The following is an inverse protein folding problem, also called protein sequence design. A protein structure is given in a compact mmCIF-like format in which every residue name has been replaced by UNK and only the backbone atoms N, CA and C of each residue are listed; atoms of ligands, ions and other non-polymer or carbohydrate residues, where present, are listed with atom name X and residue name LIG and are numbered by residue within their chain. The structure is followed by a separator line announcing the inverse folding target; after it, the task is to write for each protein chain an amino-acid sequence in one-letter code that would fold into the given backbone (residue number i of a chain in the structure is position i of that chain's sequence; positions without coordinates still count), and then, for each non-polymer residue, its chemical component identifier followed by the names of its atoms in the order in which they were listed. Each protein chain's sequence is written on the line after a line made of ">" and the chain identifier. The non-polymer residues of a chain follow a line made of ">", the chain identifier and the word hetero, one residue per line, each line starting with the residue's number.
data_IF_576830864187
#
_entry.id   IF_576830864187
#
_cell.length_a   1.000
_cell.length_b   1.000
_cell.length_c   1.000
_cell.angle_alpha   90.00
_cell.angle_beta   90.00
_cell.angle_gamma   90.00
#
_symmetry.space_group_name_H-M   'P 1'
#
loop_
_entity.id
_entity.type
_entity.pdbx_description
1 polymer ?
#
# COMPACT_ATOMS: atom_id res chain seq x y z
N UNK A 1 13.70 -18.75 0.70
CA UNK A 1 12.32 -18.48 0.96
C UNK A 1 12.13 -17.77 -0.67
N UNK A 2 11.52 -17.40 -1.90
CA UNK A 2 11.47 -16.92 -2.52
C UNK A 2 10.35 -15.59 -1.84
N UNK A 3 11.08 -14.00 -2.26
CA UNK A 3 10.44 -12.93 -2.39
C UNK A 3 9.12 -12.55 -3.49
N UNK A 4 8.25 -11.88 -3.07
CA UNK A 4 7.06 -11.77 -4.53
C UNK A 4 7.24 -11.53 -5.90
N UNK A 5 8.19 -11.04 -6.05
CA UNK A 5 9.32 -10.62 -6.96
C UNK A 5 9.35 -11.55 -8.26
N UNK A 6 10.35 -12.48 -7.56
CA UNK A 6 11.13 -13.53 -7.42
C UNK A 6 10.22 -14.52 -8.25
N UNK A 7 8.76 -15.18 -7.10
CA UNK A 7 8.04 -15.57 -7.56
C UNK A 7 6.72 -15.30 -9.03
N UNK A 8 6.76 -14.15 -8.81
CA UNK A 8 5.80 -13.64 -10.01
C UNK A 8 6.97 -13.48 -11.03
N UNK A 9 8.33 -13.77 -11.11
CA UNK A 9 8.98 -13.71 -12.38
C UNK A 9 8.89 -14.88 -12.62
N UNK A 10 8.77 -16.46 -11.79
CA UNK A 10 9.07 -17.52 -11.90
C UNK A 10 7.44 -17.61 -12.80
N UNK A 11 6.59 -16.77 -12.34
CA UNK A 11 5.04 -17.30 -13.26
C UNK A 11 5.46 -16.47 -14.68
N UNK A 12 5.71 -15.66 -14.78
CA UNK A 12 6.28 -14.98 -16.18
C UNK A 12 6.48 -15.80 -17.14
N UNK A 13 7.95 -16.56 -16.93
CA UNK A 13 8.63 -17.64 -17.44
C UNK A 13 7.72 -18.91 -17.48
N UNK A 14 7.02 -19.45 -16.92
CA UNK A 14 6.49 -19.98 -17.01
C UNK A 14 4.97 -20.38 -17.98
N UNK A 15 4.76 -18.71 -17.87
CA UNK A 15 3.69 -18.52 -18.97
C UNK A 15 3.94 -18.55 -20.33
N UNK A 16 5.45 -17.41 -20.68
CA UNK A 16 5.92 -17.46 -21.63
C UNK A 16 6.21 -19.16 -22.64
N UNK A 17 6.55 -19.74 -21.47
CA UNK A 17 6.93 -21.41 -21.83
C UNK A 17 5.47 -22.04 -22.47
N UNK A 18 4.49 -21.81 -21.36
CA UNK A 18 3.00 -22.15 -22.51
C UNK A 18 2.82 -21.62 -23.79
N UNK A 19 3.07 -19.70 -23.55
CA UNK A 19 2.83 -19.26 -25.05
C UNK A 19 3.45 -19.70 -26.09
N UNK A 20 4.89 -20.02 -26.23
CA UNK A 20 5.62 -20.96 -27.19
C UNK A 20 5.55 -22.35 -27.38
N UNK A 21 4.58 -22.51 -26.64
CA UNK A 21 4.44 -24.45 -26.91
C UNK A 21 3.03 -24.84 -27.96
N UNK A 22 2.24 -23.54 -27.15
CA UNK A 22 1.22 -23.55 -27.71
C UNK A 22 1.24 -22.97 -29.50
N UNK A 23 1.89 -22.04 -29.57
CA UNK A 23 2.70 -21.35 -30.97
C UNK A 23 3.08 -21.99 -31.88
N UNK A 24 4.40 -23.01 -31.25
CA UNK A 24 4.36 -24.16 -31.65
C UNK A 24 3.73 -25.18 -32.40
N UNK A 25 2.65 -26.09 -31.47
CA UNK A 25 1.76 -26.62 -32.17
C UNK A 25 0.81 -26.44 -32.94
N UNK A 26 0.57 -25.04 -33.19
CA UNK A 26 -0.25 -24.57 -34.15
C UNK A 26 0.68 -24.74 -35.40
N UNK A 27 2.31 -24.77 -35.84
CA UNK A 27 2.94 -24.66 -36.75
C UNK A 27 3.55 -25.86 -37.04
N UNK A 28 2.77 -27.30 -36.73
CA UNK A 28 3.21 -28.73 -36.40
C UNK A 28 3.81 -29.33 -37.71
N UNK A 29 2.75 -28.87 -39.31
CA UNK A 29 3.21 -29.25 -40.49
C UNK A 29 4.33 -28.76 -41.24
N UNK A 30 4.94 -27.93 -40.50
CA UNK A 30 6.00 -26.89 -41.03
C UNK A 30 6.95 -27.50 -40.29
N UNK A 31 7.00 -27.59 -38.60
CA UNK A 31 7.93 -27.71 -38.29
C UNK A 31 8.30 -28.95 -36.92
N UNK A 32 7.48 -30.29 -37.42
CA UNK A 32 7.42 -31.41 -36.51
C UNK A 32 8.65 -31.70 -35.41
N UNK A 33 9.23 -31.46 -35.73
CA UNK A 33 10.78 -31.59 -34.55
C UNK A 33 10.50 -30.77 -33.67
N UNK A 34 10.34 -29.35 -34.05
CA UNK A 34 10.36 -28.40 -33.21
C UNK A 34 9.00 -28.36 -32.08
N UNK A 35 7.72 -29.04 -32.93
CA UNK A 35 7.10 -29.02 -31.71
C UNK A 35 6.70 -30.13 -30.47
N UNK A 36 7.62 -31.39 -31.20
CA UNK A 36 8.25 -32.37 -30.02
C UNK A 36 8.93 -31.83 -29.06
N UNK A 37 10.05 -30.96 -29.35
CA UNK A 37 10.37 -30.48 -28.20
C UNK A 37 9.93 -29.21 -27.35
N UNK A 38 8.97 -28.66 -27.92
CA UNK A 38 8.50 -27.75 -27.33
C UNK A 38 7.35 -28.14 -26.48
N UNK A 39 6.48 -29.39 -26.51
CA UNK A 39 6.23 -30.25 -26.01
C UNK A 39 6.68 -30.23 -24.40
N UNK A 40 7.86 -30.29 -23.98
CA UNK A 40 8.18 -30.61 -22.60
C UNK A 40 8.01 -29.26 -22.03
N UNK A 41 7.44 -27.95 -22.78
CA UNK A 41 7.45 -26.66 -22.06
C UNK A 41 6.26 -26.43 -21.58
N UNK A 42 5.22 -27.38 -22.20
CA UNK A 42 3.78 -27.42 -21.36
C UNK A 42 3.58 -27.41 -20.20
N UNK A 43 3.38 -26.44 -19.39
CA UNK A 43 3.11 -26.66 -17.98
C UNK A 43 1.95 -27.62 -17.63
N UNK A 44 1.81 -28.52 -16.08
CA UNK A 44 0.48 -28.47 -15.53
C UNK A 44 -0.42 -27.86 -15.49
N UNK A 45 -1.36 -28.34 -15.46
CA UNK A 45 -2.59 -27.78 -15.05
C UNK A 45 -2.56 -27.06 -13.06
N UNK A 46 -2.13 -27.63 -12.49
CA UNK A 46 -1.83 -27.22 -11.19
C UNK A 46 -0.49 -26.09 -11.37
N UNK A 47 0.28 -25.91 -11.86
CA UNK A 47 1.29 -24.93 -12.49
C UNK A 47 0.74 -23.56 -13.23
N UNK A 48 -0.11 -24.18 -13.98
CA UNK A 48 -1.08 -22.82 -14.62
C UNK A 48 -1.82 -22.40 -13.53
N UNK A 49 -2.34 -23.30 -12.30
CA UNK A 49 -3.29 -22.76 -11.40
C UNK A 49 -2.12 -21.39 -10.40
N UNK A 50 -1.28 -21.71 -10.20
CA UNK A 50 -0.42 -21.11 -9.71
C UNK A 50 -0.05 -19.88 -10.52
N UNK A 51 0.72 -19.74 -11.16
CA UNK A 51 0.63 -18.80 -12.36
C UNK A 51 -0.23 -17.94 -12.44
N UNK A 52 -1.86 -18.65 -12.70
CA UNK A 52 -2.59 -17.15 -12.82
C UNK A 52 -2.73 -16.45 -11.53
N UNK A 53 -2.63 -17.05 -9.85
CA UNK A 53 -2.90 -17.07 -8.99
C UNK A 53 -1.59 -15.91 -8.67
N UNK A 54 -0.46 -15.92 -8.76
CA UNK A 54 0.58 -15.24 -8.79
C UNK A 54 0.57 -13.85 -9.80
N UNK A 55 -0.15 -14.18 -10.75
CA UNK A 55 -0.41 -12.88 -11.67
C UNK A 55 -1.51 -12.23 -10.82
N UNK A 56 -2.47 -12.50 -10.65
CA UNK A 56 -3.93 -12.22 -9.90
C UNK A 56 -3.45 -11.47 -8.60
N UNK A 57 -2.45 -11.78 -7.57
CA UNK A 57 -2.13 -11.23 -6.57
C UNK A 57 -0.60 -10.14 -6.24
N UNK A 58 -0.34 -10.28 -7.33
CA UNK A 58 1.38 -9.75 -7.37
C UNK A 58 1.37 -8.19 -8.44
N UNK A 59 1.49 -7.29 -8.24
CA UNK A 59 2.25 -6.30 -9.18
C UNK A 59 2.89 -6.10 -9.82
N UNK A 60 3.44 -5.51 -10.94
CA UNK A 60 5.01 -5.66 -11.78
C UNK A 60 6.18 -5.46 -11.06
N UNK A 61 6.07 -4.45 -10.13
CA UNK A 61 6.73 -4.43 -9.17
C UNK A 61 7.25 -5.09 -7.68
N UNK A 62 6.28 -6.36 -7.49
CA UNK A 62 6.74 -6.83 -6.72
C UNK A 62 4.85 -6.77 -5.33
N UNK A 63 5.05 -5.52 -5.12
CA UNK A 63 3.73 -5.40 -4.11
C UNK A 63 2.33 -5.87 -4.27
N UNK A 64 1.63 -6.52 -3.83
CA UNK A 64 0.40 -7.67 -3.08
C UNK A 64 -0.20 -6.45 -3.47
N UNK A 65 -1.19 -6.91 -4.76
CA UNK A 65 -2.32 -6.10 -5.15
C UNK A 65 -3.42 -6.26 -3.89
N UNK A 66 -4.17 -5.23 -3.70
CA UNK A 66 -5.12 -5.18 -3.12
C UNK A 66 -6.15 -5.90 -2.62
N UNK A 67 -6.59 -6.39 -4.53
CA UNK A 67 -7.43 -7.58 -4.56
C UNK A 67 -7.19 -8.93 -4.50
N UNK A 68 -5.52 -9.59 -4.03
CA UNK A 68 -5.57 -10.56 -3.98
C UNK A 68 -6.03 -11.03 -2.62
N UNK A 69 -6.54 -10.96 -1.99
CA UNK A 69 -7.77 -11.25 -0.90
C UNK A 69 -9.54 -10.41 -0.92
N UNK A 70 -10.09 -11.14 -0.70
CA UNK A 70 -11.05 -10.38 -0.58
C UNK A 70 -10.78 -9.37 1.22
N UNK A 71 -10.33 -10.07 2.35
CA UNK A 71 -9.94 -9.43 3.69
C UNK A 71 -8.97 -8.26 3.25
N UNK A 72 -8.23 -8.58 2.44
CA UNK A 72 -6.59 -7.19 2.27
C UNK A 72 -7.86 -6.56 1.52
N UNK A 73 -8.45 -6.14 0.62
CA UNK A 73 -9.47 -5.21 0.15
C UNK A 73 -10.27 -4.79 0.98
N UNK A 74 -10.79 -5.32 2.06
CA UNK A 74 -12.26 -4.71 2.98
C UNK A 74 -11.02 -4.17 3.97
N UNK A 75 -9.65 -4.73 4.54
CA UNK A 75 -8.91 -3.81 5.05
C UNK A 75 -8.34 -2.63 4.50
N UNK A 76 -8.09 -2.27 3.38
CA UNK A 76 -7.33 -1.36 2.52
C UNK A 76 -8.56 -0.28 2.37
N UNK A 77 -10.07 -1.01 2.53
CA UNK A 77 -10.95 -0.04 1.78
C UNK A 77 -11.29 0.93 3.30
N UNK A 78 -11.32 0.37 4.48
CA UNK A 78 -11.57 0.77 5.77
C UNK A 78 -10.35 1.37 6.38
N UNK A 79 -9.11 1.60 5.86
CA UNK A 79 -7.90 2.94 6.08
C UNK A 79 -7.78 3.53 5.23
N UNK A 80 -8.71 3.52 4.16
CA UNK A 80 -8.85 4.57 2.61
C UNK A 80 -10.15 5.83 3.28
N UNK A 81 -11.58 4.98 4.41
CA UNK A 81 -12.21 5.96 4.63
C UNK A 81 -11.73 6.50 5.88
N UNK A 82 -10.89 5.59 6.86
CA UNK A 82 -10.20 6.32 7.76
C UNK A 82 -9.31 7.46 7.48
N UNK A 83 -8.42 7.28 6.70
CA UNK A 83 -7.92 8.15 6.36
C UNK A 83 -8.50 9.69 5.12
N UNK A 84 -9.13 9.56 4.90
CA UNK A 84 -10.42 10.28 4.26
C UNK A 84 -11.21 11.05 5.44
N UNK A 85 -11.65 10.61 6.49
CA UNK A 85 -12.65 11.12 7.52
C UNK A 85 -10.93 12.08 8.40
N UNK A 86 -9.25 12.04 8.51
CA UNK A 86 -8.87 12.45 8.65
C UNK A 86 -8.74 13.61 8.43
N UNK A 87 -8.44 13.38 7.03
CA UNK A 87 -8.40 15.08 6.29
C UNK A 87 -9.34 15.79 6.04
N UNK A 88 -10.71 15.56 6.14
CA UNK A 88 -11.62 16.01 6.48
C UNK A 88 -11.76 16.92 7.98
N UNK A 89 -11.30 16.25 8.47
CA UNK A 89 -11.18 16.43 10.07
C UNK A 89 -9.82 18.01 10.24
N UNK A 90 -8.18 17.22 9.62
CA UNK A 90 -8.04 18.54 9.42
C UNK A 90 -7.82 19.65 8.97
N UNK A 91 -8.54 19.61 7.52
CA UNK A 91 -9.38 20.51 6.73
C UNK A 91 -10.21 21.89 7.75
N UNK A 92 -11.00 21.34 8.52
CA UNK A 92 -12.00 21.58 9.35
C UNK A 92 -11.34 22.90 10.19
N UNK A 93 -9.98 22.17 10.45
CA UNK A 93 -9.03 22.61 12.04
C UNK A 93 -7.91 23.73 11.32
N UNK A 94 -7.53 23.57 10.21
CA UNK A 94 -6.86 24.12 9.46
C UNK A 94 -7.47 25.74 9.25
N UNK A 95 -8.83 25.70 8.59
CA UNK A 95 -9.64 26.94 8.20
C UNK A 95 -10.78 26.99 9.28
N UNK A 96 -10.05 26.69 10.60
CA UNK A 96 -10.95 27.22 11.45
C UNK A 96 -10.25 28.38 12.13
N UNK A 97 -11.08 29.65 12.16
CA UNK A 97 -10.39 31.04 12.79
C UNK A 97 -10.05 30.86 14.21
N UNK A 98 -10.48 30.10 15.20
CA UNK A 98 -10.36 29.79 16.63
C UNK A 98 -8.59 29.35 16.71
N UNK A 99 -8.14 28.84 15.13
CA UNK A 99 -6.44 28.73 15.22
C UNK A 99 -5.78 29.19 14.11
N UNK A 100 -6.48 30.04 13.59
CA UNK A 100 -5.43 30.90 12.61
C UNK A 100 -4.20 31.53 13.09
N UNK A 101 -3.92 32.10 14.43
CA UNK A 101 -3.15 32.72 14.82
C UNK A 101 -2.06 31.60 15.67
N UNK A 102 -3.00 30.22 15.93
CA UNK A 102 -1.72 29.78 16.66
C UNK A 102 -0.90 28.44 15.60
N UNK A 103 -1.74 28.15 14.65
CA UNK A 103 -0.78 27.77 13.24
C UNK A 103 0.44 28.35 12.92
N UNK A 104 1.68 27.72 12.88
CA UNK A 104 2.60 28.40 11.96
C UNK A 104 2.46 28.43 10.39
N UNK A 105 1.82 27.43 9.73
CA UNK A 105 1.55 27.79 8.26
C UNK A 105 0.05 26.47 8.25
N UNK A 106 -0.75 27.22 7.07
CA UNK A 106 -1.56 26.19 7.22
C UNK A 106 -1.46 24.82 6.30
N UNK A 107 -0.85 24.31 6.93
CA UNK A 107 -0.85 22.62 6.06
C UNK A 107 -0.57 21.42 7.32
N UNK A 108 -0.80 20.55 7.21
CA UNK A 108 -0.40 18.90 7.97
C UNK A 108 0.78 18.27 7.49
N UNK A 109 1.32 17.41 8.54
CA UNK A 109 2.23 17.37 8.44
C UNK A 109 2.45 15.50 9.14
N UNK A 110 2.97 14.74 8.52
CA UNK A 110 3.18 13.47 9.18
C UNK A 110 4.50 13.07 10.27
N UNK A 111 4.53 12.94 11.39
CA UNK A 111 5.35 12.62 12.45
C UNK A 111 5.21 10.83 12.78
N UNK A 112 6.46 10.60 12.86
CA UNK A 112 5.91 9.02 13.67
C UNK A 112 4.67 8.32 12.94
N UNK A 113 4.11 8.19 11.79
CA UNK A 113 3.58 7.84 11.35
C UNK A 113 1.92 8.82 11.26
N UNK A 114 2.23 9.41 12.53
CA UNK A 114 0.71 10.58 12.86
C UNK A 114 0.48 11.72 12.31
N UNK A 115 -0.51 12.38 12.32
CA UNK A 115 -0.73 13.36 11.32
C UNK A 115 -0.73 14.70 12.56
N UNK A 116 -0.07 15.48 11.92
CA UNK A 116 0.75 16.79 13.24
C UNK A 116 0.19 17.76 12.30
N UNK A 117 -0.05 18.53 12.82
CA UNK A 117 0.42 20.38 12.54
C UNK A 117 1.33 21.11 13.23
N UNK A 118 1.75 21.94 12.72
CA UNK A 118 3.15 22.87 12.89
C UNK A 118 2.66 24.18 13.49
N UNK A 119 2.37 24.16 14.68
CA UNK A 119 1.90 24.89 16.00
C UNK A 119 3.35 25.51 16.03
N UNK A 120 2.78 27.27 16.42
CA UNK A 120 4.20 28.15 17.01
C UNK A 120 4.02 27.92 18.23
N UNK A 121 5.49 27.60 18.51
CA UNK A 121 5.95 27.38 20.01
C UNK A 121 5.81 27.85 21.23
N UNK A 122 5.41 29.47 20.91
CA UNK A 122 4.63 30.23 22.16
C UNK A 122 3.56 30.07 22.12
N UNK A 123 2.74 29.56 21.54
CA UNK A 123 1.10 29.53 21.06
C UNK A 123 0.62 28.36 21.34
N UNK A 124 1.43 26.89 21.61
CA UNK A 124 1.36 25.39 21.77
C UNK A 124 0.08 25.33 22.69
N UNK A 125 0.32 26.25 24.11
CA UNK A 125 -0.83 26.27 24.93
C UNK A 125 -2.26 26.55 24.47
N UNK A 126 -2.76 27.00 23.41
CA UNK A 126 -3.44 27.30 22.81
C UNK A 126 -4.58 26.31 22.59
N UNK A 127 -3.82 25.43 21.91
CA UNK A 127 -4.11 23.79 20.87
C UNK A 127 -3.84 22.45 21.89
N UNK A 128 -4.81 21.76 22.59
CA UNK A 128 -4.37 20.95 23.33
C UNK A 128 -4.17 19.41 22.87
N UNK A 129 -3.14 18.90 22.61
CA UNK A 129 -2.86 17.72 22.22
C UNK A 129 -1.32 17.73 22.29
N UNK A 130 -0.12 16.50 21.76
CA UNK A 130 0.60 15.90 22.04
C UNK A 130 1.59 16.33 21.10
N UNK A 131 2.60 16.19 21.91
CA UNK A 131 4.06 16.82 20.78
C UNK A 131 4.78 15.56 20.27
N UNK A 132 4.76 15.80 19.04
CA UNK A 132 5.64 14.56 18.24
C UNK A 132 6.96 15.21 17.86
N UNK A 133 7.06 16.57 17.56
CA UNK A 133 8.46 16.94 17.19
C UNK A 133 8.49 18.64 17.18
N UNK A 134 9.56 18.97 16.78
CA UNK A 134 9.90 20.14 17.17
C UNK A 134 11.05 20.97 15.81
N UNK A 135 10.38 21.84 15.29
CA UNK A 135 11.69 22.22 14.13
C UNK A 135 12.86 22.68 14.75
N UNK A 136 14.08 22.63 13.65
CA UNK A 136 15.18 22.92 14.75
C UNK A 136 15.95 24.47 14.73
N UNK A 137 14.88 25.17 14.59
CA UNK A 137 15.24 26.77 15.26
C UNK A 137 14.12 27.13 16.62
N UNK A 138 13.86 25.70 17.13
CA UNK A 138 12.02 25.33 18.44
C UNK A 138 11.33 26.50 18.16
N UNK A 139 11.01 27.50 17.06
CA UNK A 139 9.77 27.97 16.46
C UNK A 139 8.55 27.25 16.30
N UNK A 140 8.74 26.05 15.81
CA UNK A 140 7.35 25.39 15.54
C UNK A 140 7.32 24.62 16.24
N UNK A 141 6.89 23.72 16.52
CA UNK A 141 6.00 22.36 17.39
C UNK A 141 5.06 21.42 16.30
N UNK A 142 5.64 20.62 16.22
CA UNK A 142 4.55 19.55 15.49
C UNK A 142 4.07 19.18 16.57
N UNK A 143 2.42 19.35 16.61
CA UNK A 143 1.22 19.11 17.86
C UNK A 143 0.58 17.90 17.05
N UNK A 144 -0.20 16.87 17.92
CA UNK A 144 -1.20 16.45 17.72
C UNK A 144 -2.23 16.86 18.15
N UNK A 145 -3.58 17.21 17.62
CA UNK A 145 -4.46 17.86 18.26
C UNK A 145 -5.14 16.45 18.95
N UNK A 146 -5.58 17.18 20.16
CA UNK A 146 -6.36 15.84 21.02
C UNK A 146 -7.46 15.39 19.78
N UNK A 147 -8.48 15.75 19.35
CA UNK A 147 -9.60 15.54 18.55
C UNK A 147 -8.90 14.90 17.65
N UNK A 148 -8.14 14.12 17.00
CA UNK A 148 -6.95 13.68 16.16
C UNK A 148 -6.31 12.63 16.65
N UNK A 149 -6.35 12.44 18.23
CA UNK A 149 -5.40 10.93 18.41
C UNK A 149 -6.15 9.71 18.39
N UNK A 150 -7.71 9.77 18.32
CA UNK A 150 -8.53 8.56 17.93
C UNK A 150 -8.38 8.18 17.11
N UNK A 151 -8.30 9.16 15.88
CA UNK A 151 -8.49 8.74 14.46
C UNK A 151 -7.07 8.62 13.91
N UNK A 152 -5.96 8.86 14.80
CA UNK A 152 -4.28 8.68 14.46
C UNK A 152 -4.55 6.96 14.46
N UNK A 153 -4.89 6.89 16.32
CA UNK A 153 -4.70 5.16 16.81
C UNK A 153 -5.37 4.24 15.32
N UNK A 154 -6.91 4.39 15.47
CA UNK A 154 -7.60 3.97 14.18
C UNK A 154 -6.89 3.92 13.14
N UNK A 155 -5.92 4.50 12.20
CA UNK A 155 -5.22 4.97 10.90
C UNK A 155 -3.95 3.71 11.11
N UNK A 156 -3.70 3.77 12.68
CA UNK A 156 -2.44 3.12 12.78
C UNK A 156 -2.89 1.54 12.93
N UNK A 157 -3.97 1.25 13.42
CA UNK A 157 -4.21 -0.03 13.94
C UNK A 157 -4.81 -0.54 12.69
N UNK A 158 -4.79 0.31 11.42
CA UNK A 158 -5.75 -0.31 10.28
C UNK A 158 -4.29 -0.76 9.44
N UNK A 159 -3.40 0.19 9.42
CA UNK A 159 -2.38 -0.01 9.05
C UNK A 159 -1.24 -1.19 9.50
N UNK A 160 -1.35 -1.54 10.25
CA UNK A 160 -0.80 -2.72 10.70
C UNK A 160 -1.68 -3.99 10.45
N UNK A 161 -3.21 -4.05 10.99
CA UNK A 161 -3.71 -5.60 9.77
C UNK A 161 -3.79 -5.75 8.43
N UNK A 162 -3.67 -4.07 7.58
CA UNK A 162 -3.23 -4.31 6.25
C UNK A 162 -1.99 -5.33 6.02
N UNK A 163 -0.39 -4.83 7.17
CA UNK A 163 1.07 -5.41 7.10
C UNK A 163 0.66 -6.43 7.48
N UNK A 164 -0.26 -6.96 8.35
CA UNK A 164 -0.29 -8.26 9.02
C UNK A 164 -0.74 -9.29 7.69
N UNK A 165 -1.99 -8.85 7.28
CA UNK A 165 -2.63 -9.86 5.95
C UNK A 165 -1.76 -10.02 4.88
N UNK A 166 -0.83 -8.77 4.13
CA UNK A 166 0.46 -9.12 3.41
C UNK A 166 1.13 -9.86 3.69
N UNK A 167 1.73 -10.04 4.91
CA UNK A 167 2.50 -11.40 5.36
C UNK A 167 1.96 -12.29 5.22
N UNK A 168 0.64 -12.49 5.39
CA UNK A 168 0.24 -13.87 5.36
C UNK A 168 -0.57 -14.79 3.94
N UNK A 169 -0.41 -13.66 3.10
CA UNK A 169 -0.58 -13.95 1.39
C UNK A 169 0.42 -14.24 1.22
#
# INVERSE_FOLDING_TARGET
>A
VLEALELRDCGLVLMRMDEVARFCARHVHEAPMVVTLAGGLQSTRELQSITRALDAAIQPDGAIKESATPELRRLTHAAQELKQRMREQLDRILHSSRYEDVLQESYFAQREGRYVLPVKADMRGRMPGIVHDVSASGATVFLEPRELVELNNSIKVADLEIEREVRRI
#
